data_IF_709983692773
#
_entry.id   IF_709983692773
#
_cell.length_a   1.000
_cell.length_b   1.000
_cell.length_c   1.000
_cell.angle_alpha   90.00
_cell.angle_beta   90.00
_cell.angle_gamma   90.00
#
_symmetry.space_group_name_H-M   'P 1'
#
loop_
_entity.id
_entity.type
_entity.pdbx_description
1 polymer ?
#
# COMPACT_ATOMS: atom_id res chain seq x y z
N UNK A 1 -10.95 -30.96 -43.89
CA UNK A 1 -11.61 -30.52 -42.41
C UNK A 1 -11.40 -31.09 -41.09
N UNK A 2 -10.52 -32.05 -41.25
CA UNK A 2 -10.27 -33.00 -40.20
C UNK A 2 -8.92 -32.63 -38.74
N UNK A 3 -8.40 -31.53 -39.31
CA UNK A 3 -7.24 -31.15 -38.66
C UNK A 3 -7.90 -29.84 -37.68
N UNK A 4 -8.86 -29.40 -37.22
CA UNK A 4 -9.66 -28.52 -36.48
C UNK A 4 -10.40 -29.44 -35.13
N UNK A 5 -10.43 -30.42 -35.26
CA UNK A 5 -10.71 -31.00 -33.82
C UNK A 5 -9.74 -31.28 -33.32
N UNK A 6 -8.66 -31.60 -33.60
CA UNK A 6 -7.88 -32.60 -32.67
C UNK A 6 -6.92 -31.48 -31.69
N UNK A 7 -7.15 -30.03 -31.49
CA UNK A 7 -6.63 -29.06 -31.00
C UNK A 7 -7.70 -28.91 -29.83
N UNK A 8 -9.10 -28.61 -30.12
CA UNK A 8 -9.81 -28.88 -28.73
C UNK A 8 -9.71 -29.51 -28.08
N UNK A 9 -9.40 -30.79 -28.03
CA UNK A 9 -9.20 -31.52 -26.76
C UNK A 9 -7.61 -31.92 -25.84
N UNK A 10 -6.73 -31.00 -26.66
CA UNK A 10 -5.66 -31.07 -26.00
C UNK A 10 -5.80 -29.17 -24.61
N UNK A 11 -6.45 -29.29 -24.78
CA UNK A 11 -6.57 -28.12 -23.58
C UNK A 11 -7.42 -28.34 -23.01
N UNK A 12 -8.51 -29.34 -22.58
CA UNK A 12 -8.88 -29.69 -21.28
C UNK A 12 -8.36 -30.47 -20.64
N UNK A 13 -7.21 -30.89 -21.32
CA UNK A 13 -6.40 -31.77 -20.25
C UNK A 13 -5.19 -30.84 -19.66
N UNK A 14 -5.39 -29.84 -18.64
CA UNK A 14 -4.14 -28.80 -18.39
C UNK A 14 -5.11 -28.48 -17.10
N UNK A 15 -6.41 -28.21 -17.13
CA UNK A 15 -7.29 -27.80 -16.36
C UNK A 15 -7.38 -28.25 -15.10
N UNK A 16 -7.50 -30.25 -15.35
CA UNK A 16 -7.70 -30.58 -14.09
C UNK A 16 -6.42 -31.28 -13.47
N UNK A 17 -5.69 -30.89 -13.66
CA UNK A 17 -3.93 -31.31 -12.84
C UNK A 17 -3.95 -30.35 -12.16
N UNK A 18 -4.39 -29.23 -11.02
CA UNK A 18 -3.90 -28.18 -10.23
C UNK A 18 -4.98 -27.95 -9.07
N UNK A 19 -5.72 -29.33 -8.75
CA UNK A 19 -6.90 -28.96 -8.07
C UNK A 19 -6.30 -30.00 -6.70
N UNK A 20 -5.00 -29.08 -5.97
CA UNK A 20 -4.27 -30.29 -4.65
C UNK A 20 -4.65 -28.73 -4.02
N UNK A 21 -5.46 -29.06 -2.92
CA UNK A 21 -6.38 -27.93 -1.69
C UNK A 21 -5.20 -28.31 -0.95
N UNK A 22 -4.12 -27.67 -0.33
CA UNK A 22 -3.18 -27.59 0.58
C UNK A 22 -3.94 -27.02 1.76
N UNK A 23 -4.64 -27.67 2.43
CA UNK A 23 -4.89 -27.56 3.56
C UNK A 23 -4.08 -27.89 4.47
N UNK A 24 -2.59 -26.61 4.77
CA UNK A 24 -1.81 -26.63 5.65
C UNK A 24 -2.72 -25.84 6.70
N UNK A 25 -3.26 -26.22 7.94
CA UNK A 25 -3.71 -25.94 8.92
C UNK A 25 -2.13 -25.62 9.70
N UNK A 26 -1.62 -24.62 9.45
CA UNK A 26 -0.70 -23.93 10.60
C UNK A 26 -1.68 -23.96 11.53
N UNK A 27 -1.18 -24.57 12.61
CA UNK A 27 -1.62 -24.56 14.08
C UNK A 27 -0.43 -23.08 14.46
N UNK A 28 -0.65 -22.36 14.60
CA UNK A 28 0.06 -21.16 15.38
C UNK A 28 0.45 -21.86 16.67
N UNK A 29 1.90 -21.62 16.85
CA UNK A 29 2.25 -22.37 18.08
C UNK A 29 1.83 -21.44 19.32
N UNK A 30 0.69 -22.23 19.91
CA UNK A 30 0.43 -22.05 21.55
C UNK A 30 1.76 -21.78 22.18
N UNK A 31 2.22 -20.58 22.54
CA UNK A 31 2.97 -20.20 23.43
C UNK A 31 2.33 -20.04 24.84
N UNK A 32 2.93 -20.76 25.75
CA UNK A 32 2.40 -20.73 27.28
C UNK A 32 3.15 -19.55 27.68
N UNK A 33 2.60 -19.03 29.09
CA UNK A 33 3.26 -17.92 29.84
C UNK A 33 4.12 -18.69 30.45
N UNK A 34 4.81 -19.57 30.45
CA UNK A 34 5.52 -20.75 30.88
C UNK A 34 6.80 -20.40 30.12
N UNK A 35 6.93 -20.55 28.78
CA UNK A 35 7.41 -20.33 27.89
C UNK A 35 8.61 -19.14 28.23
N UNK A 36 8.05 -17.73 28.62
CA UNK A 36 8.63 -16.58 29.06
C UNK A 36 9.82 -16.68 30.23
N UNK A 37 9.27 -17.70 31.03
CA UNK A 37 10.41 -17.96 32.10
C UNK A 37 11.54 -18.50 31.87
N UNK A 38 11.71 -19.12 30.84
CA UNK A 38 13.07 -19.90 30.79
C UNK A 38 13.97 -18.32 30.06
N UNK A 39 13.60 -17.19 29.50
CA UNK A 39 14.07 -15.69 29.29
C UNK A 39 14.49 -15.30 30.51
N UNK A 40 13.44 -15.52 31.90
CA UNK A 40 14.38 -14.85 32.96
C UNK A 40 15.43 -15.22 33.47
N UNK A 41 16.25 -14.17 32.62
CA UNK A 41 18.38 -14.57 33.01
C UNK A 41 18.36 -13.77 34.27
N UNK A 42 19.25 -14.43 35.37
CA UNK A 42 19.75 -14.31 36.72
C UNK A 42 20.23 -12.35 36.45
N UNK A 43 20.17 -11.68 35.85
CA UNK A 43 20.47 -10.32 35.57
C UNK A 43 19.99 -9.64 35.85
N UNK A 44 18.51 -9.93 36.77
CA UNK A 44 17.49 -8.41 37.36
C UNK A 44 17.84 -8.86 39.11
N UNK A 45 18.57 -9.47 39.25
CA UNK A 45 18.61 -9.60 41.23
C UNK A 45 19.59 -8.86 41.82
N UNK A 46 20.04 -8.03 41.31
CA UNK A 46 20.96 -6.84 42.61
C UNK A 46 19.56 -5.86 42.58
N UNK A 47 19.15 -6.17 43.49
CA UNK A 47 18.25 -4.92 44.66
C UNK A 47 19.62 -4.84 45.39
N UNK A 48 20.10 -3.71 45.60
CA UNK A 48 20.63 -2.76 46.49
C UNK A 48 19.06 -1.62 46.98
N UNK A 49 18.63 -2.54 47.90
CA UNK A 49 18.05 -1.95 48.96
C UNK A 49 18.60 -0.35 49.70
N UNK A 50 17.52 0.82 49.18
CA UNK A 50 17.65 1.98 49.50
C UNK A 50 16.30 2.31 50.42
N UNK A 51 16.11 1.51 51.48
CA UNK A 51 14.85 2.14 52.09
C UNK A 51 15.00 3.20 53.05
N UNK A 52 14.83 4.45 52.19
CA UNK A 52 14.85 5.57 52.35
C UNK A 52 13.85 6.18 53.02
N UNK A 53 12.93 5.96 53.58
CA UNK A 53 11.32 6.58 53.91
C UNK A 53 11.51 7.90 53.97
N UNK A 54 11.49 8.56 52.84
CA UNK A 54 11.21 10.34 52.50
C UNK A 54 9.97 10.20 52.38
N UNK A 55 9.02 10.43 53.32
CA UNK A 55 7.30 10.78 52.97
C UNK A 55 7.43 12.24 52.05
N UNK A 56 7.66 11.78 50.94
CA UNK A 56 7.36 12.94 49.85
C UNK A 56 5.96 13.79 50.11
N UNK A 57 5.72 14.61 49.98
CA UNK A 57 4.76 15.45 50.41
C UNK A 57 3.47 14.90 49.00
N UNK A 58 1.82 14.59 49.23
CA UNK A 58 0.92 14.44 48.71
C UNK A 58 1.16 14.78 46.80
N UNK A 59 1.39 16.35 47.33
CA UNK A 59 1.67 17.24 46.03
C UNK A 59 3.55 17.03 45.19
N UNK A 60 4.26 16.31 45.73
CA UNK A 60 5.10 15.35 44.55
C UNK A 60 4.91 14.76 44.07
N UNK A 61 4.10 13.94 44.60
CA UNK A 61 3.66 12.35 43.56
C UNK A 61 2.30 12.79 42.36
N UNK A 62 1.78 14.16 42.82
CA UNK A 62 0.55 14.97 41.99
C UNK A 62 1.58 15.94 40.61
N UNK A 63 2.15 16.27 41.10
CA UNK A 63 3.18 16.81 40.42
C UNK A 63 3.83 15.97 39.04
N UNK A 64 4.44 14.65 39.80
CA UNK A 64 5.03 13.53 38.63
C UNK A 64 4.03 12.81 37.75
N UNK A 65 2.87 12.42 38.54
CA UNK A 65 1.75 12.04 37.68
C UNK A 65 1.22 13.20 36.51
N UNK A 66 0.99 14.07 37.06
CA UNK A 66 0.59 15.00 35.90
C UNK A 66 1.51 15.38 34.92
N UNK A 67 3.13 15.26 34.99
CA UNK A 67 3.94 15.94 33.95
C UNK A 67 3.84 14.65 33.49
N UNK A 68 3.47 13.08 33.74
CA UNK A 68 3.81 12.01 32.66
C UNK A 68 2.33 11.93 31.68
N UNK A 69 0.99 12.60 32.48
CA UNK A 69 -0.07 12.57 31.99
C UNK A 69 0.24 13.32 30.49
N UNK A 70 0.62 14.81 30.70
CA UNK A 70 0.88 15.59 29.69
C UNK A 70 2.29 15.28 28.46
N UNK A 71 2.82 14.34 28.77
CA UNK A 71 3.63 14.17 28.16
C UNK A 71 3.24 13.01 27.41
N UNK A 72 2.32 12.06 27.75
CA UNK A 72 1.50 11.07 27.03
C UNK A 72 0.50 11.42 26.28
N UNK A 73 -0.47 12.50 26.42
CA UNK A 73 -1.18 13.40 25.45
C UNK A 73 -0.77 14.03 24.61
N UNK A 74 0.64 14.90 24.56
CA UNK A 74 1.59 15.52 23.84
C UNK A 74 2.18 14.39 22.82
N UNK A 75 2.20 13.41 23.00
CA UNK A 75 3.14 11.97 21.74
C UNK A 75 2.09 11.48 20.86
N UNK A 76 0.90 11.58 22.10
CA UNK A 76 -0.12 10.59 21.03
C UNK A 76 -1.17 12.15 20.19
N UNK A 77 -0.90 12.94 20.14
CA UNK A 77 -0.65 14.36 19.29
C UNK A 77 -0.24 14.52 18.04
N UNK A 78 0.93 14.29 18.58
CA UNK A 78 1.99 14.26 17.56
C UNK A 78 2.16 12.86 16.85
N UNK A 79 1.65 11.46 16.80
CA UNK A 79 1.35 10.59 16.70
C UNK A 79 0.29 10.92 15.42
N UNK A 80 -0.61 11.11 15.93
CA UNK A 80 -2.03 11.30 15.26
C UNK A 80 -1.51 12.56 13.51
N UNK A 81 -1.14 13.31 13.99
CA UNK A 81 -0.38 14.70 13.13
C UNK A 81 0.76 14.03 12.37
N UNK A 82 1.76 12.84 12.28
CA UNK A 82 2.61 12.45 11.48
C UNK A 82 1.81 11.34 10.93
N UNK A 83 0.93 10.00 11.26
CA UNK A 83 0.11 9.45 10.39
C UNK A 83 -1.04 10.47 9.12
N UNK A 84 -1.20 11.38 9.71
CA UNK A 84 -2.08 12.20 8.87
C UNK A 84 -1.46 12.64 7.81
N UNK A 85 -0.41 13.17 8.30
CA UNK A 85 0.86 13.17 6.90
C UNK A 85 1.37 12.47 6.10
N UNK A 86 1.64 11.13 6.46
CA UNK A 86 2.29 9.60 5.91
C UNK A 86 0.75 9.62 4.89
N UNK A 87 -0.39 9.41 5.20
CA UNK A 87 -1.81 9.03 4.83
C UNK A 87 -1.99 10.02 3.83
N UNK A 88 -1.99 11.54 3.56
CA UNK A 88 -2.03 12.29 2.94
C UNK A 88 -1.34 11.94 1.72
N UNK A 89 0.34 12.38 1.87
CA UNK A 89 1.15 12.33 1.15
C UNK A 89 1.01 10.23 0.03
N UNK A 90 0.54 9.63 0.99
CA UNK A 90 0.16 8.14 0.04
C UNK A 90 -1.19 8.45 -0.75
N UNK A 91 -1.97 9.32 -0.59
CA UNK A 91 -3.03 9.05 -0.88
C UNK A 91 -3.37 10.37 -2.14
N UNK A 92 -2.41 11.33 -2.38
CA UNK A 92 -2.08 11.50 -3.31
C UNK A 92 -1.32 11.56 -4.70
N UNK A 93 -0.38 10.60 -4.39
CA UNK A 93 0.05 9.35 -5.07
C UNK A 93 -0.78 8.72 -5.80
N UNK A 94 -1.72 8.01 -5.27
CA UNK A 94 -2.84 7.30 -5.39
C UNK A 94 -3.61 8.04 -6.36
N UNK A 95 -4.18 8.96 -5.82
CA UNK A 95 -5.00 9.64 -6.90
C UNK A 95 -4.62 9.95 -8.15
N UNK A 96 -2.97 10.35 -8.13
CA UNK A 96 -2.32 10.81 -9.51
C UNK A 96 -2.56 9.24 -10.42
N UNK A 97 -1.94 8.31 -9.81
CA UNK A 97 -2.64 7.05 -10.21
C UNK A 97 -3.68 6.97 -11.20
N UNK A 98 -4.36 6.82 -10.09
CA UNK A 98 -6.33 6.23 -10.49
C UNK A 98 -6.43 7.56 -11.68
N UNK A 99 -6.00 8.54 -11.34
CA UNK A 99 -6.38 9.79 -12.38
C UNK A 99 -5.66 9.56 -13.74
N UNK A 100 -4.35 8.87 -14.27
CA UNK A 100 -4.04 9.16 -14.98
C UNK A 100 -4.58 7.31 -15.41
N UNK A 101 -4.71 6.63 -14.81
CA UNK A 101 -5.49 5.39 -14.93
C UNK A 101 -6.88 5.66 -16.09
N UNK A 102 -7.35 6.66 -15.51
CA UNK A 102 -8.62 7.24 -16.15
C UNK A 102 -9.11 7.59 -17.30
N UNK A 103 -8.08 8.69 -17.30
CA UNK A 103 -7.12 9.41 -18.58
C UNK A 103 -6.66 8.10 -19.65
N UNK A 104 -5.96 7.14 -19.14
CA UNK A 104 -5.17 6.18 -20.45
C UNK A 104 -6.74 5.39 -20.66
N UNK A 105 -7.53 4.86 -20.02
CA UNK A 105 -8.80 4.44 -20.88
C UNK A 105 -9.70 5.67 -21.59
N UNK A 106 -9.66 6.73 -21.29
CA UNK A 106 -10.32 7.36 -22.16
C UNK A 106 -9.82 7.36 -23.39
N UNK A 107 -8.39 7.73 -23.43
CA UNK A 107 -7.96 7.77 -24.50
C UNK A 107 -7.86 6.83 -25.67
N UNK A 108 -7.93 5.33 -24.58
CA UNK A 108 -7.75 4.69 -25.17
C UNK A 108 -8.93 3.92 -26.19
N UNK A 109 -10.12 4.76 -25.48
CA UNK A 109 -11.93 4.46 -25.98
C UNK A 109 -11.44 5.72 -27.01
N UNK A 110 -11.22 6.83 -27.10
CA UNK A 110 -10.93 7.40 -28.11
C UNK A 110 -9.87 6.83 -29.41
N UNK A 111 -9.59 6.48 -29.22
CA UNK A 111 -8.54 6.16 -30.28
C UNK A 111 -8.93 4.72 -31.06
N UNK A 112 -9.65 3.82 -30.04
CA UNK A 112 -10.53 2.97 -30.58
C UNK A 112 -11.70 3.63 -31.80
N UNK A 113 -12.00 4.64 -31.07
CA UNK A 113 -13.50 5.38 -31.95
C UNK A 113 -12.35 6.06 -33.37
N UNK A 114 -12.08 7.01 -33.01
CA UNK A 114 -10.82 6.94 -34.14
C UNK A 114 -10.42 6.13 -35.32
N UNK A 115 -9.89 5.04 -34.63
CA UNK A 115 -9.38 3.95 -36.09
C UNK A 115 -10.74 3.10 -36.50
N UNK A 116 -11.74 3.05 -35.89
CA UNK A 116 -12.85 2.84 -36.81
C UNK A 116 -13.36 3.57 -37.90
N UNK A 117 -13.35 4.85 -37.24
CA UNK A 117 -13.67 6.02 -38.74
C UNK A 117 -13.13 6.14 -39.68
N UNK A 118 -11.62 5.67 -39.02
CA UNK A 118 -10.43 5.78 -40.25
C UNK A 118 -10.59 4.61 -40.99
N UNK A 119 -11.19 3.76 -40.95
CA UNK A 119 -11.43 2.42 -41.70
C UNK A 119 -12.82 2.86 -42.92
N UNK A 120 -13.80 3.80 -42.27
CA UNK A 120 -14.99 4.08 -43.13
C UNK A 120 -14.74 5.25 -43.77
N UNK A 121 -13.95 6.20 -43.54
CA UNK A 121 -13.09 7.02 -44.35
C UNK A 121 -12.21 7.38 -45.60
N UNK A 122 -12.41 8.17 -46.69
CA UNK A 122 -10.83 8.05 -47.44
C UNK A 122 -10.61 9.48 -47.88
N UNK A 123 -9.92 9.46 -48.43
CA UNK A 123 -9.04 10.90 -49.40
C UNK A 123 -8.81 11.80 -47.81
N UNK A 124 -9.03 12.98 -48.14
CA UNK A 124 -8.87 14.23 -47.72
C UNK A 124 -9.21 13.92 -45.67
N UNK A 125 -10.23 13.30 -45.65
CA UNK A 125 -10.62 13.47 -44.33
C UNK A 125 -10.09 12.03 -43.27
N UNK A 126 -10.04 10.81 -43.82
CA UNK A 126 -8.70 9.75 -43.39
C UNK A 126 -7.92 10.64 -43.09
N UNK A 127 -6.84 11.50 -43.74
CA UNK A 127 -5.75 12.07 -43.63
C UNK A 127 -5.62 13.02 -42.10
N UNK A 128 -6.85 13.49 -41.84
CA UNK A 128 -7.06 14.56 -40.91
C UNK A 128 -7.62 13.45 -39.73
N UNK A 129 -8.11 12.19 -39.62
CA UNK A 129 -8.22 11.61 -38.68
C UNK A 129 -6.87 10.90 -38.21
N UNK A 130 -6.32 10.29 -39.10
CA UNK A 130 -4.58 9.81 -38.88
C UNK A 130 -3.79 10.56 -38.20
N UNK A 131 -4.24 12.03 -38.24
CA UNK A 131 -3.31 12.63 -37.91
C UNK A 131 -3.73 12.93 -36.42
N UNK A 132 -5.06 13.21 -35.93
CA UNK A 132 -5.58 13.13 -34.87
C UNK A 132 -5.53 11.69 -34.36
N UNK A 133 -5.64 10.26 -34.42
CA UNK A 133 -5.11 9.13 -33.88
C UNK A 133 -3.30 9.48 -33.26
N UNK A 134 -2.39 10.10 -34.31
CA UNK A 134 -0.70 10.30 -33.64
C UNK A 134 -0.73 10.71 -32.93
N UNK A 135 -1.82 12.28 -32.73
CA UNK A 135 -1.65 13.20 -31.75
C UNK A 135 -2.53 12.52 -30.08
N UNK A 136 -2.90 11.22 -30.48
CA UNK A 136 -3.81 10.47 -29.14
C UNK A 136 -3.08 9.65 -28.47
N UNK A 137 -1.86 8.95 -29.76
CA UNK A 137 -1.20 7.98 -29.26
C UNK A 137 0.02 8.50 -28.60
N UNK A 138 0.37 10.16 -29.26
CA UNK A 138 1.87 10.84 -28.38
C UNK A 138 0.64 11.25 -26.82
N UNK A 139 -0.35 11.55 -26.53
CA UNK A 139 -1.05 12.03 -25.39
C UNK A 139 -1.08 10.46 -24.15
N UNK A 140 -1.25 9.33 -25.55
CA UNK A 140 -1.49 7.79 -24.38
C UNK A 140 0.25 7.66 -24.06
N UNK A 141 1.01 7.90 -24.88
CA UNK A 141 2.15 7.30 -24.24
C UNK A 141 2.85 8.14 -22.91
N UNK A 142 2.62 9.42 -22.74
CA UNK A 142 2.81 11.05 -22.05
C UNK A 142 2.11 10.15 -20.87
N UNK A 143 1.16 9.93 -20.88
CA UNK A 143 0.06 9.59 -19.57
C UNK A 143 0.38 8.13 -19.30
N UNK A 144 1.06 7.22 -19.97
CA UNK A 144 1.49 6.38 -19.44
C UNK A 144 2.82 6.62 -18.10
N UNK A 145 4.00 7.47 -19.06
CA UNK A 145 4.96 7.78 -18.85
C UNK A 145 4.54 8.20 -17.26
N UNK A 146 3.64 9.07 -17.28
CA UNK A 146 3.37 9.69 -15.87
C UNK A 146 2.57 8.91 -14.88
N UNK A 147 2.09 7.98 -14.90
CA UNK A 147 1.43 7.10 -14.59
C UNK A 147 2.68 5.87 -13.72
N UNK A 148 3.48 5.99 -14.49
CA UNK A 148 4.96 4.86 -13.98
C UNK A 148 6.02 6.11 -12.82
N UNK A 149 5.57 7.50 -13.79
CA UNK A 149 6.63 8.39 -12.23
C UNK A 149 5.81 8.19 -11.08
N UNK A 150 4.51 8.76 -11.72
CA UNK A 150 4.01 8.49 -9.72
C UNK A 150 4.01 7.41 -9.07
N UNK A 151 4.04 6.01 -9.98
CA UNK A 151 4.00 4.45 -9.41
C UNK A 151 5.46 4.67 -8.58
N UNK A 152 6.52 5.17 -9.05
CA UNK A 152 8.30 5.55 -9.06
C UNK A 152 7.75 6.03 -6.88
N UNK A 153 7.55 6.92 -7.30
CA UNK A 153 7.05 8.33 -6.15
C UNK A 153 6.60 7.36 -5.20
N UNK A 154 5.43 6.52 -5.70
CA UNK A 154 4.72 6.01 -4.36
C UNK A 154 5.75 5.13 -3.66
N UNK A 155 6.02 4.35 -4.32
CA UNK A 155 7.14 3.46 -4.03
C UNK A 155 8.78 4.15 -3.30
N UNK A 156 8.99 4.94 -3.90
CA UNK A 156 9.93 6.29 -2.53
C UNK A 156 9.57 6.46 -1.12
N UNK A 157 8.46 6.64 -1.48
CA UNK A 157 7.52 7.00 -0.26
C UNK A 157 7.05 6.30 0.97
N UNK A 158 6.81 5.14 0.32
CA UNK A 158 6.92 3.25 0.91
C UNK A 158 8.31 2.97 1.72
N UNK A 159 9.23 3.20 0.88
CA UNK A 159 10.98 3.34 1.12
C UNK A 159 11.21 4.18 2.23
N UNK A 160 10.81 5.54 2.10
CA UNK A 160 10.85 6.19 2.96
C UNK A 160 10.37 6.36 4.49
N UNK A 161 9.37 5.91 4.27
CA UNK A 161 8.23 5.22 5.61
C UNK A 161 9.06 4.06 6.39
N UNK A 162 9.81 2.75 5.46
CA UNK A 162 9.88 2.32 5.95
C UNK A 162 11.37 2.54 6.82
N UNK A 163 12.16 2.75 6.09
CA UNK A 163 13.06 3.40 6.85
C UNK A 163 13.03 4.40 8.14
N UNK A 164 11.84 5.14 8.24
CA UNK A 164 11.54 5.82 9.33
C UNK A 164 10.55 4.83 10.30
N UNK A 165 10.79 3.53 10.15
CA UNK A 165 10.19 2.26 11.17
C UNK A 165 8.48 2.88 10.82
N UNK A 166 7.76 3.32 9.97
CA UNK A 166 6.64 4.09 10.07
C UNK A 166 5.33 2.87 9.11
N UNK A 167 4.42 2.06 10.32
CA UNK A 167 3.87 0.74 9.81
C UNK A 167 3.24 1.39 8.23
N UNK A 168 3.07 -0.08 7.59
CA UNK A 168 2.35 0.23 6.38
C UNK A 168 0.67 0.75 6.48
N UNK A 169 0.09 0.42 7.46
CA UNK A 169 -1.39 0.62 7.51
C UNK A 169 -1.40 2.36 7.57
N UNK A 170 -0.45 3.31 7.90
CA UNK A 170 -0.48 4.78 7.95
C UNK A 170 -0.11 5.31 6.46
N UNK A 171 -0.28 4.41 5.59
CA UNK A 171 -0.13 4.67 4.21
C UNK A 171 -1.50 4.75 3.37
N UNK A 172 -1.96 3.83 4.13
CA UNK A 172 -3.32 3.01 3.83
C UNK A 172 -4.29 4.06 4.08
N UNK A 173 -4.32 4.47 5.28
CA UNK A 173 -4.95 5.48 6.05
C UNK A 173 -6.03 4.34 6.79
N UNK A 174 -6.23 3.24 6.77
CA UNK A 174 -6.47 1.90 7.49
C UNK A 174 -6.93 1.84 8.71
N UNK A 175 -7.13 3.28 9.31
CA UNK A 175 -7.39 3.37 10.38
C UNK A 175 -8.81 4.87 10.57
N UNK A 176 -9.92 4.06 11.98
CA UNK A 176 -10.55 4.58 12.46
C UNK A 176 -10.36 6.13 13.37
N UNK A 177 -10.60 6.96 13.41
CA UNK A 177 -10.01 8.16 14.23
C UNK A 177 -11.17 8.41 15.48
#
# INVERSE_FOLDING_TARGET
MILKTLCISLTICIVTLFSTTINAQLDAPYFSNEDIEKYKSHSDNKMSETKARTAGSPESRRLSGMRIETKEKAEKTRGHKEKEYWCKRATFYKNKIERAESEIAAAEGKLTELKEAALRETGKKRRIIEADIKKIEKKLKEIKRKRKENEKDLNRLEDEAHRKNIPSGWLRCQFDW
#
